data_IF_184523091449
#
_entry.id   IF_184523091449
#
_cell.length_a   1.000
_cell.length_b   1.000
_cell.length_c   1.000
_cell.angle_alpha   90.00
_cell.angle_beta   90.00
_cell.angle_gamma   90.00
#
_symmetry.space_group_name_H-M   'P 1'
#
loop_
_entity.id
_entity.type
_entity.pdbx_description
1 polymer ?
#
# COMPACT_ATOMS: atom_id res chain seq x y z
N UNK A 1 -7.07 30.77 -9.72
CA UNK A 1 -6.51 29.55 -9.92
C UNK A 1 -6.05 29.08 -8.30
N UNK A 2 -6.64 28.86 -7.62
CA UNK A 2 -6.42 28.77 -6.23
C UNK A 2 -5.47 27.19 -6.16
N UNK A 3 -3.87 27.39 -5.87
CA UNK A 3 -3.02 26.33 -5.72
C UNK A 3 -3.66 26.13 -4.44
N UNK A 4 -4.39 24.99 -3.94
CA UNK A 4 -4.31 24.87 -2.52
C UNK A 4 -2.86 23.45 -2.19
N UNK A 5 -1.94 24.46 -1.38
CA UNK A 5 -0.73 23.81 -0.81
C UNK A 5 -0.99 22.92 0.18
N UNK A 6 -1.59 21.68 -0.02
CA UNK A 6 -1.42 20.58 0.01
C UNK A 6 0.20 20.32 1.65
N UNK A 7 -0.06 21.17 2.85
CA UNK A 7 1.34 20.88 3.81
C UNK A 7 1.05 19.19 3.80
N UNK A 8 2.29 18.86 3.54
CA UNK A 8 2.62 17.53 3.70
C UNK A 8 2.89 17.30 5.13
N UNK A 9 2.32 16.14 6.09
CA UNK A 9 2.42 15.71 7.34
C UNK A 9 3.85 15.73 7.73
N UNK A 10 4.50 15.86 8.89
CA UNK A 10 5.88 15.17 9.12
C UNK A 10 5.81 13.43 8.40
N UNK A 11 6.91 13.18 7.85
CA UNK A 11 7.19 12.05 7.17
C UNK A 11 7.45 11.06 8.71
N UNK A 12 7.40 10.60 9.83
CA UNK A 12 7.98 9.36 10.84
C UNK A 12 8.17 8.61 9.77
N UNK A 13 9.47 8.24 9.72
CA UNK A 13 9.92 7.57 8.60
C UNK A 13 9.73 6.22 9.27
N UNK A 14 8.37 5.61 9.43
CA UNK A 14 8.30 4.14 9.60
C UNK A 14 9.11 3.73 8.58
N UNK A 15 9.89 2.79 9.42
CA UNK A 15 11.02 2.06 8.63
C UNK A 15 10.79 0.50 8.57
N UNK A 16 9.09 -0.26 8.80
CA UNK A 16 9.15 -1.30 8.65
C UNK A 16 7.04 -1.54 8.92
N UNK A 17 6.39 -2.04 7.97
CA UNK A 17 5.04 -2.31 8.40
C UNK A 17 4.75 -3.47 8.62
N UNK A 18 3.87 -3.51 9.71
CA UNK A 18 3.62 -4.92 10.19
C UNK A 18 2.25 -5.60 9.40
N UNK A 19 1.23 -6.77 9.52
CA UNK A 19 0.33 -7.58 9.40
C UNK A 19 -0.77 -6.75 9.96
N UNK A 20 -1.71 -6.27 9.39
CA UNK A 20 -2.74 -5.43 9.65
C UNK A 20 -2.83 -3.76 9.84
N UNK A 21 -1.29 -3.42 9.44
CA UNK A 21 -1.19 -1.74 9.64
C UNK A 21 -2.03 -1.44 8.34
N UNK A 22 -2.85 -0.07 8.70
CA UNK A 22 -3.23 0.33 7.62
C UNK A 22 -2.30 1.61 6.87
N UNK A 23 -2.06 1.37 5.79
CA UNK A 23 -0.97 2.12 4.83
C UNK A 23 -1.96 2.78 3.11
N UNK A 24 -1.00 3.86 3.35
CA UNK A 24 -1.25 4.64 1.89
C UNK A 24 -0.58 3.64 0.88
N UNK A 25 -1.32 3.31 -0.48
CA UNK A 25 -0.49 2.65 -1.25
C UNK A 25 -0.06 3.23 -2.48
N UNK A 26 0.85 3.76 -3.30
CA UNK A 26 1.05 4.29 -4.31
C UNK A 26 0.76 3.58 -5.72
N UNK A 27 0.15 3.81 -6.14
CA UNK A 27 0.16 2.76 -7.54
C UNK A 27 0.05 4.04 -8.42
N UNK A 28 1.11 3.11 -9.70
CA UNK A 28 1.56 4.32 -11.06
C UNK A 28 -0.20 4.77 -11.37
N UNK A 29 -0.44 5.61 -11.63
CA UNK A 29 -1.85 6.19 -12.68
C UNK A 29 -2.57 6.27 -11.70
N UNK A 30 -3.08 5.94 -10.45
CA UNK A 30 -3.78 5.69 -9.50
C UNK A 30 -3.44 6.81 -8.24
N UNK A 31 -4.18 7.77 -8.05
CA UNK A 31 -4.11 8.35 -6.55
C UNK A 31 -3.88 7.15 -5.22
N UNK A 32 -2.91 8.08 -4.42
CA UNK A 32 -3.15 7.29 -2.93
C UNK A 32 -4.45 6.73 -2.89
N UNK A 33 -3.93 5.51 -2.02
CA UNK A 33 -5.54 4.52 -1.75
C UNK A 33 -5.17 3.88 -0.46
N UNK A 34 -5.96 3.50 0.36
CA UNK A 34 -5.63 3.11 1.21
C UNK A 34 -5.98 1.63 1.53
N UNK A 35 -5.17 0.92 2.30
CA UNK A 35 -5.30 -0.70 2.29
C UNK A 35 -4.35 -1.29 3.26
N UNK A 36 -4.94 -2.23 3.43
CA UNK A 36 -3.87 -2.96 4.73
C UNK A 36 -3.02 -3.92 4.32
N UNK A 37 -1.59 -4.01 5.20
CA UNK A 37 -0.68 -5.03 4.96
C UNK A 37 -1.51 -6.40 5.34
N UNK A 38 -1.11 -7.57 4.45
CA UNK A 38 -1.81 -8.89 5.19
C UNK A 38 -0.82 -9.91 4.79
N UNK A 39 -0.76 -10.93 5.06
CA UNK A 39 0.43 -11.98 5.16
C UNK A 39 0.14 -12.91 3.43
N UNK A 40 1.33 -12.46 2.72
CA UNK A 40 1.27 -12.94 1.10
C UNK A 40 1.58 -14.41 1.05
N UNK A 41 1.26 -15.68 2.44
CA UNK A 41 0.83 -16.97 2.36
C UNK A 41 -0.68 -17.28 2.29
N UNK A 42 -1.86 -15.91 2.77
CA UNK A 42 -2.48 -15.86 3.17
C UNK A 42 -3.72 -15.31 1.73
N UNK A 43 -3.22 -15.02 1.20
CA UNK A 43 -3.62 -14.43 -0.24
C UNK A 43 -4.15 -15.99 -1.47
N UNK A 44 -5.02 -15.47 -2.56
CA UNK A 44 -5.13 -16.29 -3.32
C UNK A 44 -4.25 -16.49 -4.19
N UNK A 45 -4.00 -17.72 -4.43
CA UNK A 45 -2.90 -18.25 -5.54
C UNK A 45 -2.83 -17.49 -6.24
N UNK A 46 -3.37 -17.07 -7.39
CA UNK A 46 -3.23 -16.39 -8.24
C UNK A 46 -2.22 -14.71 -7.57
N UNK A 47 -2.51 -14.47 -7.09
CA UNK A 47 -2.02 -13.09 -6.29
C UNK A 47 -0.07 -13.53 -5.51
N UNK A 48 -0.42 -14.76 -4.77
CA UNK A 48 1.08 -15.87 -4.73
C UNK A 48 1.75 -15.66 -5.81
N UNK A 49 1.50 -16.17 -7.23
CA UNK A 49 2.18 -15.89 -8.53
C UNK A 49 2.75 -14.79 -8.61
N UNK A 50 1.98 -13.86 -8.39
CA UNK A 50 2.61 -12.37 -9.08
C UNK A 50 3.95 -11.64 -8.04
N UNK A 51 3.89 -13.24 -7.24
CA UNK A 51 4.92 -12.28 -5.99
C UNK A 51 6.40 -11.96 -6.83
N UNK A 52 6.81 -10.75 -6.57
CA UNK A 52 8.38 -10.23 -7.41
C UNK A 52 9.28 -11.30 -6.59
N UNK A 53 10.06 -11.97 -7.25
CA UNK A 53 11.54 -12.68 -7.14
C UNK A 53 12.57 -11.91 -6.49
N UNK A 54 12.43 -10.83 -6.75
CA UNK A 54 13.59 -9.56 -6.47
C UNK A 54 14.13 -9.30 -4.86
N UNK A 55 15.20 -9.81 -4.34
CA UNK A 55 15.60 -9.41 -3.44
C UNK A 55 15.59 -8.11 -2.70
N UNK A 56 14.19 -7.57 -2.23
CA UNK A 56 13.72 -6.02 -2.00
C UNK A 56 12.95 -6.38 -1.41
N UNK A 57 12.35 -5.71 0.49
CA UNK A 57 11.82 -5.48 1.16
C UNK A 57 10.05 -5.46 -0.02
N UNK A 58 9.20 -6.35 0.52
CA UNK A 58 7.57 -6.27 -0.20
C UNK A 58 6.67 -6.83 0.86
N UNK A 59 5.63 -5.54 0.49
CA UNK A 59 4.50 -6.07 1.56
C UNK A 59 3.53 -5.92 0.33
N UNK A 60 2.79 -7.04 1.21
CA UNK A 60 1.41 -7.76 0.34
C UNK A 60 0.37 -6.50 0.99
N UNK A 61 -0.01 -5.93 0.10
CA UNK A 61 -1.18 -4.83 0.36
C UNK A 61 -2.24 -5.12 -0.09
N UNK A 62 -3.91 -5.27 0.85
CA UNK A 62 -5.06 -5.67 0.11
C UNK A 62 -5.68 -4.00 0.55
N UNK A 63 -5.98 -3.41 -1.01
CA UNK A 63 -6.68 -2.13 -0.88
C UNK A 63 -8.25 -2.51 -0.90
N UNK A 64 -8.70 -1.32 -0.05
CA UNK A 64 -10.35 -1.30 0.79
C UNK A 64 -10.66 -0.81 -1.00
N UNK A 65 -11.76 -1.22 -1.16
CA UNK A 65 -12.82 -1.25 -2.21
C UNK A 65 -13.36 0.35 -2.22
N UNK A 66 -13.41 0.80 -3.56
CA UNK A 66 -13.77 1.90 -3.66
C UNK A 66 -15.49 1.88 -3.01
N UNK A 67 -16.19 2.70 -2.20
CA UNK A 67 -17.57 3.03 -1.92
C UNK A 67 -18.14 2.86 -3.31
N UNK A 68 -19.14 2.09 -3.28
CA UNK A 68 -20.54 2.59 -4.57
C UNK A 68 -21.17 3.91 -4.03
#
# INVERSE_FOLDING_TARGET
MSKKNTKAAPKEVVSSYAERDIVLGKVRGFPPWPGMVVDPESVPAAVQLERPAKKNNFYCVQFFPAGD
#
